data_IF_257737756567
#
_entry.id   IF_257737756567
#
_cell.length_a   1.000
_cell.length_b   1.000
_cell.length_c   1.000
_cell.angle_alpha   90.00
_cell.angle_beta   90.00
_cell.angle_gamma   90.00
#
_symmetry.space_group_name_H-M   'P 1'
#
loop_
_entity.id
_entity.type
_entity.pdbx_description
1 polymer ?
#
# COMPACT_ATOMS: atom_id res chain seq x y z
N UNK A 1 31.15 -6.66 22.17
CA UNK A 1 30.22 -5.45 22.16
C UNK A 1 29.48 -4.55 21.03
N UNK A 2 30.45 -4.10 20.17
CA UNK A 2 29.61 -3.38 19.16
C UNK A 2 29.27 -4.40 18.43
N UNK A 3 29.55 -4.91 17.82
CA UNK A 3 28.84 -6.33 16.77
C UNK A 3 27.43 -6.28 16.93
N UNK A 4 27.33 -6.50 18.20
CA UNK A 4 25.53 -6.74 18.94
C UNK A 4 24.68 -5.86 18.77
N UNK A 5 25.11 -4.40 18.98
CA UNK A 5 24.60 -3.56 19.29
C UNK A 5 24.45 -3.05 17.29
N UNK A 6 25.37 -3.06 16.77
CA UNK A 6 25.13 -2.97 15.10
C UNK A 6 24.13 -3.84 14.95
N UNK A 7 23.75 -5.30 14.79
CA UNK A 7 22.95 -6.11 14.40
C UNK A 7 21.39 -5.57 14.57
N UNK A 8 21.55 -4.80 16.16
CA UNK A 8 20.19 -4.89 17.38
C UNK A 8 19.90 -3.76 16.01
N UNK A 9 20.82 -2.35 16.05
CA UNK A 9 19.92 -1.34 15.32
C UNK A 9 19.62 -1.26 14.04
N UNK A 10 20.12 -2.47 12.82
CA UNK A 10 19.92 -2.84 11.93
C UNK A 10 18.49 -3.49 11.66
N UNK A 11 18.12 -4.53 13.09
CA UNK A 11 16.75 -4.76 12.95
C UNK A 11 15.57 -4.05 13.35
N UNK A 12 15.67 -2.76 14.52
CA UNK A 12 15.06 -1.51 14.86
C UNK A 12 14.49 -1.04 13.38
N UNK A 13 15.41 -0.21 12.58
CA UNK A 13 15.62 0.18 11.54
C UNK A 13 14.80 -0.83 10.49
N UNK A 14 14.90 -2.07 10.46
CA UNK A 14 14.41 -2.90 9.64
C UNK A 14 12.66 -2.99 10.00
N UNK A 15 12.12 -3.21 11.53
CA UNK A 15 10.94 -3.52 11.91
C UNK A 15 10.32 -2.10 11.36
N UNK A 16 11.00 -1.35 12.12
CA UNK A 16 10.12 0.08 11.45
C UNK A 16 9.69 0.79 10.43
N UNK A 17 10.53 -0.12 8.93
CA UNK A 17 10.38 0.49 7.73
C UNK A 17 9.22 -0.43 7.55
N UNK A 18 9.03 -1.70 7.91
CA UNK A 18 7.95 -2.89 7.82
C UNK A 18 6.56 -2.67 8.19
N UNK A 19 6.86 -1.29 9.15
CA UNK A 19 5.67 -0.85 9.99
C UNK A 19 5.21 0.40 9.13
N UNK A 20 6.28 1.22 8.88
CA UNK A 20 5.45 2.72 8.35
C UNK A 20 4.82 1.58 6.59
N UNK A 21 5.77 1.00 5.81
CA UNK A 21 5.05 0.31 4.86
C UNK A 21 4.02 -0.47 4.91
N UNK A 22 3.36 -0.97 5.96
CA UNK A 22 2.21 -1.59 6.46
C UNK A 22 1.20 -0.51 6.68
N UNK A 23 1.29 0.85 7.53
CA UNK A 23 0.81 1.79 8.23
C UNK A 23 0.34 2.64 6.73
N UNK A 24 1.27 2.83 5.49
CA UNK A 24 0.67 3.13 4.49
C UNK A 24 -0.19 2.10 3.36
N UNK A 25 0.11 1.33 3.35
CA UNK A 25 -1.20 0.47 2.70
C UNK A 25 -2.59 0.37 2.78
N UNK A 26 -2.32 -0.13 5.02
CA UNK A 26 -3.53 0.06 5.62
C UNK A 26 -4.58 0.79 5.80
N UNK A 27 -3.67 1.79 6.07
CA UNK A 27 -4.55 3.45 6.07
C UNK A 27 -4.87 4.06 5.04
N UNK A 28 -4.49 3.51 3.59
CA UNK A 28 -4.53 3.81 2.29
C UNK A 28 -4.20 5.52 2.04
N UNK A 29 -4.79 6.05 2.17
CA UNK A 29 -4.76 8.16 2.02
C UNK A 29 -3.86 8.60 3.12
N UNK A 30 -4.62 8.04 4.51
CA UNK A 30 -3.85 8.22 6.21
C UNK A 30 -2.11 7.79 5.90
N UNK A 31 -2.38 6.15 5.62
CA UNK A 31 -1.29 5.80 5.55
C UNK A 31 -0.18 6.50 4.37
N UNK A 32 -0.31 7.02 3.64
CA UNK A 32 0.26 7.46 2.47
C UNK A 32 0.73 8.64 2.97
N UNK A 33 0.01 9.50 3.42
CA UNK A 33 0.35 10.27 4.18
C UNK A 33 1.65 10.71 4.69
N UNK A 34 1.28 9.44 5.88
CA UNK A 34 2.05 9.54 6.74
C UNK A 34 3.97 9.26 6.05
N UNK A 35 3.70 8.23 5.83
CA UNK A 35 4.68 7.63 5.37
C UNK A 35 5.35 8.89 4.07
N UNK A 36 4.49 9.82 2.94
CA UNK A 36 5.36 10.43 2.53
C UNK A 36 6.13 11.74 3.23
N UNK A 37 5.38 11.70 4.61
CA UNK A 37 5.91 13.08 5.39
C UNK A 37 7.49 12.45 6.24
N UNK A 38 7.16 11.10 7.34
CA UNK A 38 7.89 10.74 7.73
C UNK A 38 9.24 9.54 6.93
N UNK A 39 8.69 8.63 6.26
CA UNK A 39 10.04 8.77 5.33
C UNK A 39 9.79 8.45 3.72
N UNK A 40 9.43 9.58 3.49
CA UNK A 40 10.25 10.03 1.78
C UNK A 40 11.13 9.07 1.83
N UNK A 41 12.21 9.11 2.05
CA UNK A 41 13.70 8.45 1.27
C UNK A 41 13.54 6.75 1.44
N UNK A 42 12.86 6.22 2.30
CA UNK A 42 12.33 4.96 2.34
C UNK A 42 11.81 4.49 0.92
N UNK A 43 12.27 3.95 -0.11
CA UNK A 43 11.64 3.59 -1.20
C UNK A 43 11.11 2.31 -0.86
N UNK A 44 10.91 1.41 0.19
CA UNK A 44 10.45 0.08 0.48
C UNK A 44 8.49 0.91 1.22
N UNK A 45 8.96 1.49 1.84
CA UNK A 45 7.40 2.53 2.51
C UNK A 45 7.29 3.09 1.34
N UNK A 46 7.33 3.67 0.87
CA UNK A 46 7.24 5.01 -0.23
C UNK A 46 6.41 3.58 -1.07
N UNK A 47 7.00 2.57 -1.94
CA UNK A 47 6.34 1.77 -2.57
C UNK A 47 4.84 1.17 -2.45
N UNK A 48 4.55 1.15 -0.89
CA UNK A 48 3.51 0.33 -0.70
C UNK A 48 2.69 1.81 0.00
N UNK A 49 3.34 2.56 0.02
CA UNK A 49 2.16 3.77 0.74
C UNK A 49 1.74 3.99 -1.42
N UNK A 50 2.87 4.30 -2.04
CA UNK A 50 1.50 4.45 -3.84
C UNK A 50 1.15 3.59 -3.82
N UNK A 51 1.23 2.17 -3.27
CA UNK A 51 0.23 1.05 -3.88
C UNK A 51 -1.13 1.33 -2.81
N UNK A 52 -1.50 1.42 -1.82
CA UNK A 52 -2.14 2.19 -0.88
C UNK A 52 -3.31 3.32 -1.67
N UNK A 53 -2.44 4.35 -2.71
CA UNK A 53 -2.59 5.39 -2.85
C UNK A 53 -3.71 4.94 -4.05
N UNK A 54 -2.93 4.05 -4.69
CA UNK A 54 -4.13 3.70 -6.59
C UNK A 54 -5.25 3.18 -6.15
N UNK A 55 -5.12 2.41 -4.54
CA UNK A 55 -6.11 1.30 -4.03
C UNK A 55 -7.50 2.52 -4.03
N UNK A 56 -6.79 3.42 -2.87
CA UNK A 56 -7.68 4.31 -2.56
C UNK A 56 -8.19 5.05 -4.16
N UNK A 57 -7.77 5.33 -5.17
CA UNK A 57 -8.51 6.25 -6.43
C UNK A 57 -8.95 4.98 -7.23
N UNK A 58 -8.83 3.83 -6.85
CA UNK A 58 -9.73 2.76 -7.37
C UNK A 58 -10.94 2.99 -7.18
N UNK A 59 -10.98 2.71 -5.72
CA UNK A 59 -12.11 2.77 -4.50
C UNK A 59 -12.97 4.19 -4.73
N UNK A 60 -12.73 5.07 -5.02
CA UNK A 60 -13.06 6.36 -5.79
C UNK A 60 -13.72 6.53 -6.92
N UNK A 61 -13.22 6.02 -7.75
CA UNK A 61 -13.98 5.91 -9.48
C UNK A 61 -14.96 4.53 -9.02
N UNK A 62 -14.59 3.71 -8.57
CA UNK A 62 -16.33 2.26 -8.23
C UNK A 62 -16.98 3.21 -7.35
N UNK A 63 -17.06 3.87 -6.45
CA UNK A 63 -18.37 4.76 -6.01
C UNK A 63 -19.00 5.61 -6.67
N UNK A 64 -18.10 6.07 -8.08
CA UNK A 64 -19.30 6.65 -8.76
C UNK A 64 -20.24 5.78 -10.10
N UNK A 65 -19.81 4.88 -9.94
CA UNK A 65 -20.85 3.76 -10.66
C UNK A 65 -21.52 3.02 -10.31
N UNK A 66 -21.41 3.12 -8.88
CA UNK A 66 -22.86 2.50 -7.48
C UNK A 66 -24.20 3.48 -8.08
N UNK A 67 -23.94 4.65 -8.61
CA UNK A 67 -25.71 5.08 -8.91
C UNK A 67 -25.93 4.74 -9.78
N UNK A 68 -25.55 3.49 -10.46
CA UNK A 68 -26.38 3.08 -11.42
C UNK A 68 -27.45 1.89 -10.71
N UNK A 69 -28.28 1.80 -11.23
CA UNK A 69 -28.98 0.54 -9.98
C UNK A 69 -29.37 -0.57 -11.14
N UNK A 70 -29.48 -1.90 -10.77
CA UNK A 70 -29.57 -3.12 -11.41
C UNK A 70 -27.96 -3.48 -11.69
N UNK A 71 -27.71 -2.92 -12.59
CA UNK A 71 -26.47 -3.19 -13.58
C UNK A 71 -24.74 -2.75 -12.92
N UNK A 72 -25.53 -1.54 -11.78
CA UNK A 72 -23.96 -0.78 -11.55
C UNK A 72 -24.09 -1.96 -10.16
N UNK A 73 -24.54 -2.06 -9.31
CA UNK A 73 -24.96 -3.07 -8.33
C UNK A 73 -24.01 -4.20 -8.35
N UNK A 74 -24.52 -4.75 -9.24
CA UNK A 74 -23.74 -6.04 -9.73
C UNK A 74 -22.26 -6.12 -10.23
N UNK A 75 -21.97 -5.09 -10.75
CA UNK A 75 -20.83 -4.84 -11.60
C UNK A 75 -19.87 -4.23 -10.06
N UNK A 76 -20.31 -3.48 -9.13
CA UNK A 76 -19.53 -2.81 -8.04
C UNK A 76 -19.28 -4.04 -7.05
N UNK A 77 -20.50 -4.63 -7.29
CA UNK A 77 -19.65 -5.95 -5.72
C UNK A 77 -19.06 -7.19 -6.04
N UNK A 78 -18.53 -7.50 -7.67
CA UNK A 78 -17.54 -8.08 -8.35
C UNK A 78 -16.47 -6.92 -8.25
N UNK A 79 -16.51 -5.48 -8.30
CA UNK A 79 -15.15 -4.89 -8.70
C UNK A 79 -14.85 -4.21 -6.94
N UNK A 80 -15.40 -4.60 -5.70
CA UNK A 80 -15.34 -4.19 -4.72
C UNK A 80 -14.37 -5.79 -3.95
N UNK A 81 -14.95 -7.37 -4.71
CA UNK A 81 -14.37 -8.66 -4.32
C UNK A 81 -12.73 -8.63 -4.66
N UNK A 82 -12.59 -7.98 -5.92
CA UNK A 82 -11.30 -7.77 -6.44
C UNK A 82 -10.44 -6.58 -5.39
N UNK A 83 -11.13 -5.29 -5.34
CA UNK A 83 -10.62 -4.52 -4.85
C UNK A 83 -9.82 -5.15 -3.20
N UNK A 84 -10.82 -5.77 -2.40
CA UNK A 84 -10.35 -6.29 -1.18
C UNK A 84 -9.29 -7.48 -1.34
N UNK A 85 -8.91 -8.34 -2.49
CA UNK A 85 -8.08 -8.92 -2.95
C UNK A 85 -6.74 -8.27 -2.69
N UNK A 86 -6.83 -7.95 -3.78
CA UNK A 86 -5.30 -6.53 -3.90
C UNK A 86 -5.44 -6.40 -2.91
N UNK A 87 -6.21 -5.31 -1.56
CA UNK A 87 -6.02 -4.70 -0.40
C UNK A 87 -4.97 -5.81 0.40
N UNK A 88 -5.82 -6.94 0.81
CA UNK A 88 -5.20 -8.03 1.45
C UNK A 88 -3.89 -8.19 0.82
N UNK A 89 -3.08 -8.61 -0.43
CA UNK A 89 -2.18 -8.57 -0.94
C UNK A 89 -1.32 -7.87 -1.18
N UNK A 90 -1.31 -6.58 -1.01
CA UNK A 90 -0.30 -5.59 -0.69
C UNK A 90 -0.34 -5.35 0.66
N UNK A 91 -1.07 -5.60 1.75
CA UNK A 91 -0.92 -5.99 3.39
C UNK A 91 0.33 -6.59 3.62
N UNK A 92 -0.18 -8.19 3.32
CA UNK A 92 0.56 -8.90 3.02
C UNK A 92 1.74 -8.95 2.53
N UNK A 93 2.16 -8.69 1.68
CA UNK A 93 3.47 -7.98 1.32
C UNK A 93 4.48 -6.41 1.46
N UNK A 94 3.73 -5.96 2.52
CA UNK A 94 4.22 -4.86 2.99
C UNK A 94 4.87 -5.52 3.86
N UNK A 95 4.04 -6.60 4.74
CA UNK A 95 5.08 -7.30 6.07
C UNK A 95 6.18 -8.11 5.24
N UNK A 96 6.22 -8.73 4.05
CA UNK A 96 7.38 -9.71 3.86
C UNK A 96 8.75 -8.86 3.71
N UNK A 97 8.90 -7.33 3.68
CA UNK A 97 9.82 -7.23 3.45
C UNK A 97 10.74 -7.21 2.27
N UNK A 98 9.93 -7.68 1.36
CA UNK A 98 10.68 -7.02 0.35
C UNK A 98 9.40 -6.58 -0.90
N UNK A 99 10.03 -5.71 -1.85
CA UNK A 99 8.84 -4.97 -2.75
C UNK A 99 8.32 -6.08 -3.25
N UNK A 100 7.39 -6.23 -3.70
CA UNK A 100 6.28 -7.41 -4.31
C UNK A 100 5.44 -6.19 -5.23
N UNK A 101 5.92 -6.40 -6.26
CA UNK A 101 4.67 -5.28 -7.63
C UNK A 101 3.28 -6.57 -7.40
N UNK A 102 2.01 -5.99 -6.89
CA UNK A 102 1.12 -6.94 -7.37
C UNK A 102 0.25 -6.57 -8.25
N UNK A 103 0.50 -7.27 -9.46
CA UNK A 103 -0.29 -6.74 -10.68
C UNK A 103 0.05 -5.46 -11.25
N UNK A 104 -1.52 -4.98 -11.24
CA UNK A 104 -1.37 -3.74 -12.02
C UNK A 104 -1.34 -2.66 -11.11
N UNK A 105 -1.31 -2.81 -9.73
CA UNK A 105 -1.13 -1.16 -8.70
C UNK A 105 0.31 -1.15 -8.36
N UNK A 106 1.03 -2.20 -8.86
CA UNK A 106 2.98 -2.13 -9.02
C UNK A 106 3.13 -0.88 -10.46
N UNK A 107 2.81 -1.24 -11.16
CA UNK A 107 3.16 -0.65 -12.51
C UNK A 107 2.55 0.72 -12.07
N UNK A 108 1.31 1.22 -12.27
CA UNK A 108 0.54 2.31 -11.67
C UNK A 108 1.07 3.37 -10.30
N UNK A 109 2.01 2.52 -9.30
CA UNK A 109 2.34 3.01 -8.66
C UNK A 109 4.10 3.77 -8.73
N UNK A 110 4.72 3.00 -10.02
CA UNK A 110 5.75 3.07 -10.29
C UNK A 110 6.01 4.44 -11.18
N UNK A 111 4.69 4.57 -12.06
CA UNK A 111 4.67 5.92 -12.81
C UNK A 111 4.20 6.89 -11.89
N UNK A 112 3.75 6.65 -10.38
CA UNK A 112 3.77 8.33 -9.57
C UNK A 112 5.18 8.52 -9.22
N UNK A 113 5.65 9.53 -9.80
CA UNK A 113 6.77 10.34 -9.15
C UNK A 113 6.67 11.16 -8.63
N UNK A 114 7.18 11.10 -7.38
CA UNK A 114 7.20 11.49 -6.14
C UNK A 114 8.68 11.51 -4.95
#
# INVERSE_FOLDING_TARGET
MKKSVKKQNINLNKDDEKLFAFLGAFFTIVGFLIVLILRKKNDYAMFYAKQGLVLFIAAMIFSIFSGIPFIGWIFSTILLVIWLILWIMTFINSLSGKKINTFIIGELAEKIKL
#
